data_IF_493436718928
#
_entry.id   IF_493436718928
#
_cell.length_a   1.000
_cell.length_b   1.000
_cell.length_c   1.000
_cell.angle_alpha   90.00
_cell.angle_beta   90.00
_cell.angle_gamma   90.00
#
_symmetry.space_group_name_H-M   'P 1'
#
loop_
_entity.id
_entity.type
_entity.pdbx_description
1 polymer ?
#
# COMPACT_ATOMS: atom_id res chain seq x y z
N UNK A 1 -14.90 -0.42 12.44
CA UNK A 1 -14.02 -0.98 11.85
C UNK A 1 -14.05 -2.60 11.93
N UNK A 2 -13.32 -3.40 10.64
CA UNK A 2 -13.13 -4.24 10.55
C UNK A 2 -12.02 -4.95 10.94
N UNK A 3 -10.80 -4.35 10.32
CA UNK A 3 -9.43 -4.14 11.10
C UNK A 3 -9.13 -5.70 9.97
N UNK A 4 -9.57 -5.51 8.36
CA UNK A 4 -8.96 -6.56 7.22
C UNK A 4 -8.30 -6.01 6.75
N UNK A 5 -7.52 -5.02 6.71
CA UNK A 5 -6.64 -4.23 6.09
C UNK A 5 -5.54 -5.10 5.78
N UNK A 6 -4.76 -5.78 6.78
CA UNK A 6 -3.48 -6.73 6.51
C UNK A 6 -4.01 -7.64 5.77
N UNK A 7 -5.14 -8.51 5.92
CA UNK A 7 -4.99 -9.48 4.27
C UNK A 7 -5.64 -8.88 3.45
N UNK A 8 -6.59 -8.24 3.03
CA UNK A 8 -7.22 -7.18 1.86
C UNK A 8 -5.68 -6.80 1.60
N UNK A 9 -4.84 -6.01 2.25
CA UNK A 9 -3.32 -5.46 1.79
C UNK A 9 -2.93 -6.60 0.35
N UNK A 10 -2.70 -7.79 1.08
CA UNK A 10 -1.80 -9.22 0.80
C UNK A 10 -2.38 -9.87 -0.37
N UNK A 11 -3.98 -9.73 -0.07
CA UNK A 11 -4.79 -10.62 -0.97
C UNK A 11 -4.50 -11.83 -0.26
N UNK A 12 -5.06 -12.04 0.71
CA UNK A 12 -4.93 -13.54 1.62
C UNK A 12 -6.51 -13.50 1.91
N UNK A 13 -7.02 -12.43 1.99
CA UNK A 13 -8.96 -12.51 1.03
C UNK A 13 -8.74 -11.12 0.45
N UNK A 14 -9.73 -11.15 -0.78
CA UNK A 14 -9.80 -10.51 -1.91
C UNK A 14 -10.90 -9.43 -1.90
N UNK A 15 -10.97 -8.60 -2.37
CA UNK A 15 -12.25 -7.45 -2.37
C UNK A 15 -13.29 -7.85 -2.98
N UNK A 16 -13.18 -9.08 -3.42
CA UNK A 16 -14.60 -9.42 -4.22
C UNK A 16 -15.38 -10.66 -3.03
N UNK A 17 -14.17 -11.55 -2.78
CA UNK A 17 -15.20 -11.97 -1.45
C UNK A 17 -15.27 -11.92 -0.05
N UNK A 18 -15.05 -10.65 0.15
CA UNK A 18 -14.77 -9.50 1.25
C UNK A 18 -16.39 -8.61 1.15
N UNK A 19 -16.64 -8.22 -0.47
CA UNK A 19 -17.59 -7.41 -1.29
C UNK A 19 -19.14 -9.08 -1.33
N UNK A 20 -19.16 -10.06 -1.55
CA UNK A 20 -19.93 -11.12 -1.65
C UNK A 20 -20.53 -11.07 -0.40
N UNK A 21 -19.45 -11.71 0.83
CA UNK A 21 -20.47 -11.67 1.81
C UNK A 21 -21.15 -10.49 2.67
N UNK A 22 -20.50 -9.43 2.66
CA UNK A 22 -21.21 -8.12 3.40
C UNK A 22 -22.38 -8.39 2.30
N UNK A 23 -22.11 -8.05 0.85
CA UNK A 23 -23.65 -7.60 0.19
C UNK A 23 -24.36 -8.60 0.48
N UNK A 24 -24.13 -9.83 0.36
CA UNK A 24 -24.97 -10.98 0.65
C UNK A 24 -26.07 -11.41 1.85
N UNK A 25 -25.43 -10.86 2.94
CA UNK A 25 -25.99 -10.72 4.26
C UNK A 25 -26.47 -9.22 4.85
N UNK A 26 -26.07 -8.44 3.90
CA UNK A 26 -26.87 -6.76 4.54
C UNK A 26 -27.50 -6.05 3.32
N UNK A 27 -27.14 -6.54 1.78
CA UNK A 27 -27.12 -5.77 0.70
C UNK A 27 -26.38 -4.38 0.76
N UNK A 28 -26.93 -3.93 -0.13
CA UNK A 28 -25.57 -2.94 -0.48
C UNK A 28 -26.06 -1.60 0.19
N UNK A 29 -27.36 -1.17 0.04
CA UNK A 29 -28.20 0.24 0.88
C UNK A 29 -27.18 0.04 2.98
N UNK A 30 -27.36 -1.19 2.95
CA UNK A 30 -26.66 -1.07 4.30
C UNK A 30 -25.56 -1.19 4.19
N UNK A 31 -24.40 -1.99 3.23
CA UNK A 31 -23.24 -1.96 3.41
C UNK A 31 -22.75 -1.21 2.65
N UNK A 32 -23.36 0.12 2.42
CA UNK A 32 -22.68 1.22 1.77
C UNK A 32 -21.20 2.13 2.01
N UNK A 33 -21.39 2.49 3.01
CA UNK A 33 -20.19 2.95 3.79
C UNK A 33 -18.87 1.94 3.88
N UNK A 34 -19.22 0.30 4.43
CA UNK A 34 -18.21 -0.23 4.50
C UNK A 34 -17.89 -0.90 3.08
N UNK A 35 -18.67 -0.57 1.77
CA UNK A 35 -18.50 -0.68 0.51
C UNK A 35 -17.43 0.14 -0.22
N UNK A 36 -17.57 1.59 0.68
CA UNK A 36 -17.15 2.81 -0.15
C UNK A 36 -15.69 2.46 0.64
N UNK A 37 -15.55 2.03 2.05
CA UNK A 37 -14.00 2.01 2.28
C UNK A 37 -13.14 1.17 1.50
N UNK A 38 -13.34 0.29 0.62
CA UNK A 38 -13.00 -1.10 0.13
C UNK A 38 -12.42 -0.19 -1.33
N UNK A 39 -13.36 0.52 -1.76
CA UNK A 39 -13.33 1.45 -3.22
C UNK A 39 -11.98 2.26 -2.52
N UNK A 40 -11.72 2.83 -1.63
CA UNK A 40 -10.85 4.20 -1.01
C UNK A 40 -9.54 3.59 -1.70
N UNK A 41 -9.14 2.15 -0.55
CA UNK A 41 -7.82 1.27 -0.69
C UNK A 41 -7.87 1.60 -3.08
N UNK A 42 -8.88 0.70 -3.31
CA UNK A 42 -8.73 0.30 -4.89
C UNK A 42 -8.83 1.38 -5.80
N UNK A 43 -9.32 2.95 -4.87
CA UNK A 43 -8.97 4.03 -5.79
C UNK A 43 -7.60 4.36 -5.41
N UNK A 44 -7.44 4.68 -4.65
CA UNK A 44 -5.59 4.81 -3.94
C UNK A 44 -4.83 3.76 -5.20
N UNK A 45 -4.64 2.76 -5.23
CA UNK A 45 -4.06 1.85 -5.97
C UNK A 45 -4.15 2.31 -7.43
N UNK A 46 -5.18 2.54 -8.09
CA UNK A 46 -5.78 2.48 -9.71
C UNK A 46 -5.39 3.88 -9.75
N UNK A 47 -5.17 5.35 -8.76
CA UNK A 47 -4.91 6.77 -8.90
C UNK A 47 -3.56 6.73 -8.78
N UNK A 48 -2.63 6.32 -8.10
CA UNK A 48 -0.99 5.96 -7.93
C UNK A 48 -0.28 5.18 -9.25
N UNK A 49 -1.52 4.27 -10.04
CA UNK A 49 -0.93 3.30 -11.29
C UNK A 49 -1.12 4.44 -12.43
N UNK A 50 -1.62 5.31 -12.71
CA UNK A 50 -1.93 6.46 -13.13
C UNK A 50 -1.11 7.41 -12.89
N UNK A 51 -0.09 7.67 -11.87
CA UNK A 51 0.49 8.57 -11.65
C UNK A 51 1.59 8.27 -10.98
N UNK A 52 2.63 7.44 -11.75
CA UNK A 52 3.56 6.49 -11.26
C UNK A 52 4.51 7.72 -10.21
N UNK A 53 5.17 8.64 -11.06
CA UNK A 53 5.74 9.96 -10.83
C UNK A 53 5.45 10.05 -9.25
N UNK A 54 4.29 10.29 -8.89
CA UNK A 54 4.28 10.58 -7.42
C UNK A 54 4.92 9.60 -6.44
N UNK A 55 5.03 8.17 -6.85
CA UNK A 55 5.61 7.08 -5.88
C UNK A 55 7.21 7.47 -5.79
N UNK A 56 8.18 7.73 -7.55
CA UNK A 56 9.36 7.95 -7.67
C UNK A 56 9.43 9.61 -6.83
N UNK A 57 8.61 10.44 -7.09
CA UNK A 57 9.12 11.69 -6.25
C UNK A 57 9.01 11.57 -4.48
N UNK A 58 8.28 10.78 -4.20
CA UNK A 58 8.04 10.49 -2.65
C UNK A 58 9.62 9.89 -2.23
N UNK A 59 10.04 9.20 -3.11
CA UNK A 59 11.11 7.99 -2.42
C UNK A 59 12.22 9.14 -2.91
N UNK A 60 12.54 9.85 -4.04
CA UNK A 60 13.29 10.95 -4.19
C UNK A 60 13.36 12.33 -2.92
N UNK A 61 12.15 12.54 -2.58
CA UNK A 61 12.22 13.79 -1.30
C UNK A 61 12.22 12.84 -0.30
N UNK A 62 12.13 11.87 0.19
CA UNK A 62 12.38 10.93 1.20
C UNK A 62 14.35 11.03 1.07
N UNK A 63 14.48 10.13 0.98
CA UNK A 63 16.16 10.77 0.58
C UNK A 63 16.54 11.65 0.91
N UNK A 64 15.97 12.49 -0.15
CA UNK A 64 16.47 14.25 0.73
C UNK A 64 16.96 14.37 1.62
N UNK A 65 15.67 14.27 2.50
CA UNK A 65 14.94 14.71 4.12
C UNK A 65 15.78 14.02 4.83
N UNK A 66 15.79 12.81 4.12
CA UNK A 66 17.09 11.45 5.50
C UNK A 66 18.41 12.74 5.30
N UNK A 67 19.00 12.67 4.07
CA UNK A 67 20.19 13.46 3.74
C UNK A 67 20.22 14.93 5.22
N UNK A 68 18.79 15.87 4.76
CA UNK A 68 18.72 16.72 5.58
C UNK A 68 18.97 16.40 7.15
N UNK A 69 18.08 15.60 7.58
CA UNK A 69 17.94 15.01 9.02
C UNK A 69 19.42 14.99 9.37
N UNK A 70 20.40 14.21 8.84
CA UNK A 70 21.82 13.77 8.82
C UNK A 70 22.41 15.32 8.97
N UNK A 71 22.40 16.56 8.30
CA UNK A 71 23.27 17.42 8.98
C UNK A 71 22.63 18.61 9.18
N UNK A 72 21.29 18.62 10.13
CA UNK A 72 20.79 19.65 10.79
C UNK A 72 20.80 19.09 12.37
N UNK A 73 21.04 19.45 13.12
CA UNK A 73 21.08 18.23 14.45
C UNK A 73 19.48 19.03 15.41
N UNK A 74 18.88 19.98 14.84
CA UNK A 74 17.44 20.34 15.77
C UNK A 74 16.39 19.68 14.80
N UNK A 75 16.53 19.31 13.52
CA UNK A 75 15.78 18.47 12.69
C UNK A 75 15.73 16.92 12.88
N UNK A 76 16.95 16.72 13.10
CA UNK A 76 17.55 15.21 13.72
C UNK A 76 16.42 14.89 15.46
N UNK A 77 16.89 16.48 15.86
CA UNK A 77 16.60 15.37 17.54
C UNK A 77 14.79 15.94 17.42
N UNK A 78 14.27 16.41 16.83
CA UNK A 78 12.95 16.44 16.69
C UNK A 78 12.45 15.25 15.77
N UNK A 79 13.22 15.04 14.66
CA UNK A 79 12.57 13.58 14.30
C UNK A 79 13.00 12.08 15.46
N UNK A 80 14.07 12.39 16.22
CA UNK A 80 13.99 11.33 16.87
C UNK A 80 13.14 11.33 17.98
N UNK A 81 12.95 12.39 18.40
CA UNK A 81 11.55 12.57 19.63
C UNK A 81 9.92 11.86 19.15
N UNK A 82 10.22 12.39 17.76
CA UNK A 82 9.02 12.05 17.17
C UNK A 82 8.95 10.39 17.02
N UNK A 83 9.95 9.66 16.50
CA UNK A 83 10.03 8.71 16.37
C UNK A 83 10.14 7.68 17.47
N UNK A 84 10.30 8.41 18.15
CA UNK A 84 10.32 7.69 20.26
C UNK A 84 9.07 7.57 20.75
N UNK A 85 8.17 8.64 20.13
CA UNK A 85 7.18 8.99 20.86
C UNK A 85 7.68 9.49 22.11
N UNK A 86 8.43 10.45 22.16
CA UNK A 86 8.65 11.48 23.50
C UNK A 86 8.52 12.83 22.97
N UNK A 87 7.41 13.03 22.53
CA UNK A 87 7.00 14.73 21.98
C UNK A 87 6.20 15.59 22.93
N UNK A 88 6.17 15.25 24.12
CA UNK A 88 4.77 15.77 25.02
C UNK A 88 3.53 15.45 24.55
N UNK A 89 3.51 14.96 23.30
CA UNK A 89 1.88 15.19 23.50
C UNK A 89 1.50 13.59 23.20
N UNK A 90 0.20 13.28 24.95
CA UNK A 90 0.14 11.67 24.94
C UNK A 90 -0.54 11.46 24.49
N UNK A 91 -1.47 11.75 23.20
CA UNK A 91 -1.97 11.19 23.04
C UNK A 91 -1.05 10.32 20.73
N UNK A 92 -0.02 11.69 20.92
CA UNK A 92 1.12 11.03 19.49
C UNK A 92 1.69 10.11 19.75
N UNK A 93 2.46 9.87 21.32
CA UNK A 93 3.36 9.48 21.97
C UNK A 93 2.86 7.66 22.39
N UNK A 94 1.66 7.62 22.61
CA UNK A 94 0.71 6.45 22.47
C UNK A 94 0.75 5.86 21.47
N UNK A 95 0.47 6.56 19.99
CA UNK A 95 0.24 5.83 19.31
C UNK A 95 1.13 5.43 18.83
N UNK A 96 2.62 6.11 18.87
CA UNK A 96 3.59 5.64 17.96
C UNK A 96 4.02 4.46 18.71
N UNK A 97 3.71 4.17 20.22
CA UNK A 97 4.31 2.92 20.86
C UNK A 97 3.02 1.56 20.50
N UNK A 98 1.88 2.17 20.03
CA UNK A 98 0.71 1.58 19.49
C UNK A 98 1.07 0.80 18.58
N UNK A 99 1.47 1.79 17.28
CA UNK A 99 2.22 1.42 15.93
C UNK A 99 3.66 0.61 16.07
N UNK A 100 3.93 0.83 16.53
CA UNK A 100 5.50 -0.10 16.52
C UNK A 100 5.33 -1.37 17.14
N UNK A 101 4.55 -1.37 18.34
CA UNK A 101 4.20 -2.66 18.98
C UNK A 101 3.07 -3.89 18.08
N UNK A 102 2.00 -3.19 17.69
CA UNK A 102 1.25 -3.83 17.49
C UNK A 102 0.73 -3.65 15.54
N UNK A 103 1.90 -3.16 15.12
CA UNK A 103 1.77 -2.95 13.36
C UNK A 103 0.41 -2.09 12.89
N UNK A 104 -0.34 -1.66 13.98
CA UNK A 104 -1.25 -1.00 12.99
C UNK A 104 -1.94 -0.06 14.38
N UNK A 105 -2.55 0.92 13.29
CA UNK A 105 -3.11 1.96 14.22
C UNK A 105 -4.99 2.58 13.38
N UNK A 106 -5.64 2.75 14.14
CA UNK A 106 -6.89 2.97 13.53
C UNK A 106 -7.27 4.46 12.74
N UNK A 107 -7.69 4.59 11.64
CA UNK A 107 -7.74 5.60 10.69
C UNK A 107 -7.72 6.66 10.97
N UNK A 108 -9.03 7.12 11.97
CA UNK A 108 -8.77 8.19 12.79
C UNK A 108 -7.63 8.65 13.51
N UNK A 109 -6.61 7.68 13.95
CA UNK A 109 -5.61 7.77 14.86
C UNK A 109 -4.65 8.20 13.57
N UNK A 110 -4.56 7.78 12.68
CA UNK A 110 -3.43 7.30 11.64
C UNK A 110 -3.80 9.04 10.99
N UNK A 111 -4.78 9.89 10.97
CA UNK A 111 -4.97 11.09 10.59
C UNK A 111 -4.47 12.06 11.03
N UNK A 112 -4.67 11.88 12.74
CA UNK A 112 -4.44 12.73 14.06
C UNK A 112 -2.90 12.80 13.59
N UNK A 113 -2.63 11.47 13.67
CA UNK A 113 -1.00 11.59 13.92
C UNK A 113 -0.27 12.07 12.85
N UNK A 114 -0.42 12.18 11.46
CA UNK A 114 -0.05 12.85 10.37
C UNK A 114 -0.39 14.40 10.87
N UNK A 115 -1.33 14.78 10.98
CA UNK A 115 -1.50 16.03 10.58
C UNK A 115 -0.09 16.82 12.23
N UNK A 116 -0.74 16.00 13.63
CA UNK A 116 -0.08 16.31 13.69
C UNK A 116 1.82 16.77 13.79
N UNK A 117 2.25 15.47 13.19
CA UNK A 117 3.11 15.57 12.46
C UNK A 117 3.96 16.07 11.34
N UNK A 118 2.99 16.90 10.66
CA UNK A 118 3.38 17.88 9.61
C UNK A 118 3.11 19.06 10.15
N UNK A 119 2.43 19.35 11.22
CA UNK A 119 2.14 20.67 11.42
C UNK A 119 2.10 21.23 12.62
N UNK A 120 2.11 20.57 13.05
CA UNK A 120 2.57 20.69 15.25
C UNK A 120 4.02 20.67 15.49
N UNK A 121 4.83 19.16 14.84
CA UNK A 121 6.05 19.14 15.31
C UNK A 121 6.80 19.26 13.77
N UNK A 122 6.26 20.02 13.05
CA UNK A 122 6.82 20.40 11.59
C UNK A 122 7.83 19.60 10.38
N UNK A 123 8.10 18.95 10.98
CA UNK A 123 8.82 17.36 10.27
C UNK A 123 7.95 17.18 8.55
N UNK A 124 9.13 16.75 7.90
CA UNK A 124 8.30 16.49 6.60
C UNK A 124 7.64 15.19 6.40
N UNK A 125 6.67 15.64 5.74
CA UNK A 125 5.40 14.33 5.63
C UNK A 125 6.10 13.29 5.11
N UNK A 126 7.27 13.10 4.24
CA UNK A 126 7.81 11.98 4.23
C UNK A 126 8.34 10.99 4.50
N UNK A 127 8.90 11.57 5.81
CA UNK A 127 9.58 11.07 6.90
C UNK A 127 8.34 10.54 8.02
N UNK A 128 7.54 11.11 7.69
CA UNK A 128 6.09 10.32 8.26
C UNK A 128 5.53 8.85 7.97
N UNK A 129 5.37 9.35 6.39
CA UNK A 129 4.92 8.30 5.47
C UNK A 129 5.88 7.51 5.52
N UNK A 130 6.76 7.39 5.96
CA UNK A 130 8.37 6.20 5.70
C UNK A 130 8.09 5.54 6.93
N UNK A 131 8.03 6.26 7.77
CA UNK A 131 7.82 6.24 9.42
C UNK A 131 6.24 4.74 9.12
N UNK A 132 5.67 5.60 8.85
CA UNK A 132 4.12 4.12 8.62
C UNK A 132 4.83 2.76 7.68
N UNK A 133 5.14 3.19 6.77
CA UNK A 133 5.58 2.08 6.16
C UNK A 133 6.69 1.17 6.67
N UNK A 134 7.40 1.43 7.72
CA UNK A 134 8.35 0.59 7.79
C UNK A 134 7.80 -0.02 9.25
N UNK A 135 6.42 0.44 9.63
CA UNK A 135 5.74 -0.04 11.18
C UNK A 135 4.45 -1.39 10.59
N UNK A 136 3.85 -0.67 9.45
CA UNK A 136 2.59 -1.09 9.55
C UNK A 136 2.36 -2.43 8.59
N UNK A 137 1.61 -3.47 9.25
CA UNK A 137 1.51 -4.62 8.78
C UNK A 137 0.55 -4.74 7.50
N UNK A 138 -0.09 -3.31 7.13
CA UNK A 138 -0.71 -2.94 5.70
C UNK A 138 -0.25 -2.03 5.22
N UNK A 139 1.40 -1.99 4.84
CA UNK A 139 2.10 -0.89 4.55
C UNK A 139 1.69 -1.35 3.34
N UNK A 140 0.73 -0.17 2.64
CA UNK A 140 0.58 -0.08 1.10
C UNK A 140 1.32 1.17 0.30
N UNK A 141 1.74 1.37 -0.31
CA UNK A 141 2.89 2.33 -1.43
C UNK A 141 1.52 3.51 -1.79
N UNK A 142 0.77 2.78 -2.12
CA UNK A 142 -0.13 3.41 -2.69
C UNK A 142 -1.41 4.42 -1.60
N UNK A 143 -1.91 3.36 -0.91
CA UNK A 143 -2.89 4.31 0.12
C UNK A 143 -2.26 4.81 1.38
N UNK A 144 -0.76 4.52 1.56
CA UNK A 144 -0.03 5.10 2.05
C UNK A 144 0.37 6.94 1.71
N UNK A 145 1.08 6.37 0.78
CA UNK A 145 1.54 7.85 0.48
C UNK A 145 0.65 9.04 -0.28
N UNK A 146 -0.22 8.70 -0.88
CA UNK A 146 -1.51 9.22 -0.86
C UNK A 146 -2.66 10.01 0.21
N UNK A 147 -2.47 8.78 1.26
CA UNK A 147 -3.44 9.52 2.56
C UNK A 147 -2.21 10.20 3.19
N UNK A 148 -1.30 10.28 3.46
CA UNK A 148 -0.43 11.59 3.58
C UNK A 148 -0.41 12.58 2.98
N UNK A 149 -0.29 12.79 1.95
CA UNK A 149 -0.42 13.81 0.63
C UNK A 149 -1.95 14.66 0.88
N UNK A 150 -2.97 13.61 1.51
CA UNK A 150 -4.00 14.37 1.34
C UNK A 150 -4.12 15.02 2.99
N UNK A 151 -4.22 14.48 3.80
CA UNK A 151 -3.76 15.29 4.61
C UNK A 151 -2.47 16.21 5.35
N UNK A 152 -1.59 16.47 4.38
CA UNK A 152 -0.77 17.80 3.76
C UNK A 152 -1.65 18.78 2.83
N UNK A 153 -2.25 18.46 2.62
CA UNK A 153 -2.95 19.03 1.55
C UNK A 153 -2.32 19.25 0.21
N UNK A 154 -1.85 18.00 -0.11
CA UNK A 154 -1.33 18.18 -1.54
C UNK A 154 -1.94 16.96 -2.58
N UNK A 155 -3.09 16.05 -1.51
CA UNK A 155 -3.82 15.35 -3.19
C UNK A 155 -4.97 16.11 -3.04
N UNK A 156 -5.51 16.80 -2.28
CA UNK A 156 -6.78 17.93 -2.66
C UNK A 156 -6.02 19.28 -2.19
N UNK A 157 -5.73 19.80 -3.37
CA UNK A 157 -4.33 20.92 -3.77
C UNK A 157 -5.34 22.47 -2.94
N UNK A 158 -4.41 22.48 -1.44
CA UNK A 158 -5.02 23.35 -0.65
C UNK A 158 -6.51 23.51 0.41
N UNK A 159 -6.31 21.66 0.54
CA UNK A 159 -7.25 21.81 1.72
C UNK A 159 -6.65 20.24 2.75
N UNK A 160 -5.41 21.41 3.64
CA UNK A 160 -5.11 20.10 4.68
C UNK A 160 -6.09 19.42 5.60
N UNK A 161 -5.62 18.86 6.50
CA UNK A 161 -6.67 18.12 7.43
C UNK A 161 -6.26 18.42 8.51
N UNK A 162 -6.96 18.86 9.56
CA UNK A 162 -6.68 19.53 10.75
C UNK A 162 -6.52 18.70 11.79
N UNK A 163 -5.98 17.94 12.75
CA UNK A 163 -6.08 17.62 14.26
C UNK A 163 -6.76 18.54 15.18
N UNK A 164 -8.13 17.83 15.63
CA UNK A 164 -8.93 19.07 16.53
C UNK A 164 -8.52 18.47 17.87
N UNK A 165 -8.27 19.16 19.07
CA UNK A 165 -8.52 18.43 20.11
C UNK A 165 -9.33 17.53 20.65
N UNK A 166 -10.81 18.71 20.45
CA UNK A 166 -12.32 17.99 21.09
C UNK A 166 -12.53 16.97 20.08
N UNK A 167 -11.96 16.31 18.87
CA UNK A 167 -12.32 15.32 17.95
C UNK A 167 -11.48 14.16 18.82
N UNK A 168 -10.43 14.55 18.87
CA UNK A 168 -9.35 13.47 19.73
C UNK A 168 -10.18 13.11 20.94
N UNK A 169 -10.44 13.86 21.56
CA UNK A 169 -11.20 14.05 23.02
C UNK A 169 -12.43 13.06 23.09
N UNK A 170 -12.94 13.29 21.98
CA UNK A 170 -14.44 12.24 21.92
C UNK A 170 -14.09 11.03 21.60
N UNK A 171 -13.25 10.54 20.45
CA UNK A 171 -13.25 9.76 20.12
C UNK A 171 -12.09 9.19 20.65
N UNK A 172 -11.07 9.56 21.84
CA UNK A 172 -10.67 8.33 22.54
C UNK A 172 -11.13 8.09 23.93
N UNK A 173 -12.82 8.80 24.01
CA UNK A 173 -13.05 8.39 25.37
C UNK A 173 -12.63 9.44 26.22
N UNK A 174 -12.39 10.09 26.11
CA UNK A 174 -12.07 11.12 26.88
C UNK A 174 -10.37 11.04 27.20
N UNK A 175 -9.65 9.91 26.87
CA UNK A 175 -8.92 9.19 27.12
C UNK A 175 -7.46 10.44 26.71
N UNK A 176 -7.50 11.16 26.07
CA UNK A 176 -6.94 12.05 25.29
C UNK A 176 -7.33 13.48 25.45
N UNK A 177 -6.80 14.43 25.78
CA UNK A 177 -7.15 15.90 25.59
C UNK A 177 -5.82 17.01 25.02
N UNK A 178 -5.02 17.18 24.13
CA UNK A 178 -4.07 17.94 23.95
C UNK A 178 -4.51 19.50 23.54
N UNK A 179 -5.38 19.90 24.12
CA UNK A 179 -5.72 21.61 23.93
C UNK A 179 -4.63 22.32 24.18
N UNK A 180 -4.56 23.38 23.33
CA UNK A 180 -3.63 24.04 23.36
C UNK A 180 -2.23 23.41 22.76
N UNK A 181 -1.99 21.99 22.50
CA UNK A 181 -0.71 21.87 22.02
C UNK A 181 -0.79 21.73 20.49
N UNK A 182 -1.89 21.57 20.18
CA UNK A 182 -2.16 20.99 18.33
C UNK A 182 -2.41 22.51 17.87
N UNK A 183 -1.20 22.69 16.44
CA UNK A 183 -1.82 23.75 15.51
C UNK A 183 -2.98 23.63 14.85
N UNK A 184 -3.16 24.79 14.66
CA UNK A 184 -4.96 24.99 13.80
C UNK A 184 -4.64 25.86 13.01
N UNK A 185 -3.72 26.95 12.90
CA UNK A 185 -3.84 27.90 11.90
C UNK A 185 -2.34 27.08 11.22
N UNK A 186 -2.37 26.57 10.13
CA UNK A 186 -1.99 25.94 9.41
C UNK A 186 -2.12 26.09 7.75
N UNK A 187 -0.71 26.33 6.89
CA UNK A 187 -0.82 26.54 5.24
C UNK A 187 -0.65 24.58 4.57
N UNK A 188 -1.22 24.62 3.68
CA UNK A 188 -1.01 23.30 2.71
C UNK A 188 -0.04 23.40 2.20
N UNK A 189 1.23 21.64 2.39
CA UNK A 189 1.74 21.65 1.74
C UNK A 189 1.68 21.75 0.14
N UNK A 190 2.75 22.05 -0.49
CA UNK A 190 2.90 21.89 -1.83
C UNK A 190 3.92 20.85 -2.75
N UNK A 191 3.51 20.34 -3.97
CA UNK A 191 4.08 19.73 -4.69
C UNK A 191 4.65 20.52 -5.65
N UNK A 192 5.49 20.69 -6.40
CA UNK A 192 5.88 21.73 -7.18
C UNK A 192 5.82 20.82 -8.81
N UNK A 193 5.86 19.67 -8.49
CA UNK A 193 6.06 18.49 -9.91
C UNK A 193 4.77 18.55 -9.88
N UNK A 194 4.47 18.59 -11.36
CA UNK A 194 3.55 18.01 -12.21
C UNK A 194 3.37 16.53 -12.65
N UNK A 195 2.73 15.82 -11.79
CA UNK A 195 2.27 14.25 -12.10
C UNK A 195 1.43 13.63 -13.35
N UNK A 196 2.13 13.63 -14.46
CA UNK A 196 1.10 13.55 -15.67
C UNK A 196 0.81 11.94 -15.38
N UNK A 197 0.11 12.36 -15.65
CA UNK A 197 -1.44 10.91 -15.92
C UNK A 197 -1.02 10.13 -17.04
N UNK A 198 -0.57 8.78 -16.62
CA UNK A 198 -0.29 7.39 -17.74
C UNK A 198 -1.61 6.56 -17.90
N UNK A 199 -1.68 5.58 -18.85
CA UNK A 199 -2.80 5.07 -19.23
C UNK A 199 -2.71 3.50 -18.58
N UNK A 200 -3.28 2.58 -17.63
CA UNK A 200 -3.19 2.07 -17.24
C UNK A 200 -2.11 0.73 -18.25
N UNK A 201 -1.92 -0.15 -18.10
CA UNK A 201 -0.87 -0.90 -18.71
C UNK A 201 -1.82 -2.32 -19.25
N UNK A 202 -1.47 -2.40 -20.85
CA UNK A 202 -1.91 -3.75 -20.60
C UNK A 202 -1.16 -4.95 -20.04
N UNK A 203 -1.91 -6.22 -19.80
CA UNK A 203 -1.54 -7.33 -19.13
C UNK A 203 -1.88 -8.24 -20.12
N UNK A 204 -0.96 -9.91 -19.33
CA UNK A 204 -1.78 -11.14 -20.15
C UNK A 204 -3.46 -11.16 -20.30
N UNK A 205 -3.74 -11.72 -21.16
CA UNK A 205 -5.36 -12.49 -20.81
C UNK A 205 -5.07 -13.79 -19.99
N UNK A 206 -6.14 -14.94 -19.65
CA UNK A 206 -5.97 -16.07 -18.97
C UNK A 206 -5.43 -17.13 -20.31
N UNK A 207 -6.63 -16.36 -20.89
CA UNK A 207 -6.15 -17.15 -22.41
C UNK A 207 -4.88 -17.16 -22.88
N UNK A 208 -3.99 -16.27 -22.97
CA UNK A 208 -2.74 -15.86 -23.67
C UNK A 208 -1.32 -17.03 -22.72
N UNK A 209 -1.70 -17.71 -21.28
CA UNK A 209 -1.04 -18.36 -20.50
C UNK A 209 -0.44 -19.57 -21.22
N UNK A 210 0.35 -20.09 -21.29
CA UNK A 210 0.97 -21.20 -21.70
C UNK A 210 1.24 -22.57 -20.83
N UNK A 211 1.00 -23.80 -20.97
CA UNK A 211 0.79 -24.57 -20.24
C UNK A 211 1.31 -24.62 -19.02
N UNK A 212 3.02 -24.28 -19.67
CA UNK A 212 4.33 -24.58 -18.72
C UNK A 212 4.87 -23.07 -18.46
N UNK A 213 4.39 -23.23 -17.15
CA UNK A 213 4.89 -21.69 -16.51
C UNK A 213 4.89 -21.90 -15.22
N UNK A 214 6.53 -21.26 -14.45
CA UNK A 214 5.99 -20.89 -13.26
C UNK A 214 5.30 -20.07 -12.65
N UNK A 215 4.71 -20.08 -11.35
CA UNK A 215 4.02 -19.15 -10.78
C UNK A 215 5.05 -18.29 -10.25
N UNK A 216 4.74 -16.90 -10.13
CA UNK A 216 5.22 -16.30 -8.66
C UNK A 216 4.46 -15.90 -8.45
N UNK A 217 4.18 -15.99 -6.86
CA UNK A 217 3.31 -15.31 -6.14
C UNK A 217 3.75 -14.26 -5.19
N UNK A 218 3.45 -12.91 -5.02
CA UNK A 218 3.94 -11.86 -3.91
C UNK A 218 3.19 -11.34 -3.41
N UNK A 219 4.00 -10.51 -2.25
CA UNK A 219 2.91 -9.85 -1.23
C UNK A 219 1.73 -9.03 -1.76
N UNK A 220 1.87 -8.70 -2.97
CA UNK A 220 0.40 -7.73 -3.48
C UNK A 220 -0.78 -8.42 -4.16
N UNK A 221 -0.41 -10.13 -4.40
CA UNK A 221 -1.19 -10.60 -4.51
C UNK A 221 -1.16 -12.85 -4.30
N UNK A 222 -1.52 -13.01 -2.67
CA UNK A 222 -0.49 -14.01 -2.54
C UNK A 222 -2.59 -15.02 -2.68
N UNK A 223 -3.30 -14.63 -3.52
CA UNK A 223 -4.42 -15.88 -4.04
C UNK A 223 -4.19 -15.65 -5.71
N UNK A 224 -3.58 -15.60 -6.47
CA UNK A 224 -3.44 -15.03 -7.91
C UNK A 224 -3.57 -16.41 -8.03
N UNK A 225 -3.27 -17.47 -7.90
CA UNK A 225 -3.41 -19.18 -8.27
C UNK A 225 -4.97 -19.21 -8.96
N UNK A 226 -5.72 -19.03 -7.90
CA UNK A 226 -7.54 -18.74 -8.81
C UNK A 226 -7.87 -17.95 -9.61
N UNK A 227 -7.15 -17.56 -10.46
CA UNK A 227 -7.15 -16.83 -11.80
C UNK A 227 -6.20 -17.56 -12.78
N UNK A 228 -5.73 -18.93 -12.37
CA UNK A 228 -5.05 -19.52 -13.20
C UNK A 228 -5.78 -20.21 -14.32
N UNK A 229 -5.90 -20.21 -15.82
CA UNK A 229 -6.22 -21.09 -16.74
C UNK A 229 -6.05 -22.49 -16.61
N UNK A 230 -4.88 -22.96 -15.79
CA UNK A 230 -4.22 -24.17 -15.65
C UNK A 230 -3.52 -24.03 -14.48
N UNK A 231 -3.03 -25.11 -14.06
CA UNK A 231 -1.91 -25.34 -12.92
C UNK A 231 -0.74 -24.87 -13.16
N UNK A 232 0.40 -24.28 -12.52
CA UNK A 232 1.90 -24.33 -12.82
C UNK A 232 2.23 -25.02 -12.60
N UNK A 233 3.71 -25.63 -13.44
CA UNK A 233 4.93 -26.54 -13.05
C UNK A 233 5.29 -26.48 -11.24
N UNK A 234 5.66 -25.59 -10.82
CA UNK A 234 5.81 -25.03 -9.79
C UNK A 234 5.46 -23.19 -9.51
N UNK A 235 5.61 -23.54 -7.75
CA UNK A 235 4.99 -22.15 -7.24
C UNK A 235 6.50 -21.46 -6.66
N UNK A 236 6.71 -20.35 -6.74
CA UNK A 236 7.82 -19.16 -5.83
C UNK A 236 7.01 -17.87 -5.50
N UNK A 237 7.61 -18.21 -4.34
CA UNK A 237 7.20 -16.94 -3.19
C UNK A 237 8.38 -15.94 -3.30
N UNK A 238 7.69 -14.37 -3.53
CA UNK A 238 8.64 -13.22 -3.30
C UNK A 238 8.45 -12.41 -2.43
N UNK A 239 9.02 -11.96 -1.72
CA UNK A 239 8.56 -10.84 -0.70
C UNK A 239 9.97 -9.62 -1.11
N UNK A 240 9.01 -8.36 -1.24
CA UNK A 240 10.16 -6.84 -1.73
C UNK A 240 9.49 -6.00 -0.26
N UNK A 241 9.15 -6.67 0.80
CA UNK A 241 8.72 -5.88 2.45
C UNK A 241 9.73 -5.28 2.42
N UNK A 242 11.05 -5.24 2.43
CA UNK A 242 12.58 -4.11 2.60
C UNK A 242 12.75 -2.80 1.74
N UNK A 243 11.62 -3.43 0.66
CA UNK A 243 11.68 -2.17 -0.21
C UNK A 243 10.57 -1.04 0.16
N UNK A 244 10.01 -1.24 0.83
CA UNK A 244 8.97 -0.44 1.19
C UNK A 244 9.76 1.18 1.94
N UNK A 245 11.20 0.64 2.57
CA UNK A 245 11.56 1.95 2.77
C UNK A 245 13.54 1.75 2.90
N UNK A 246 13.99 2.62 2.77
CA UNK A 246 15.69 2.75 3.15
C UNK A 246 16.10 2.58 4.51
N UNK A 247 15.19 2.69 5.10
CA UNK A 247 15.25 1.98 6.26
C UNK A 247 15.01 1.29 6.96
N UNK A 248 15.64 0.33 7.68
CA UNK A 248 15.29 -1.53 7.87
C UNK A 248 13.32 -1.23 8.27
N UNK A 249 12.70 -2.36 8.08
CA UNK A 249 11.77 -2.42 8.51
C UNK A 249 11.42 -3.04 9.71
N UNK A 250 10.43 -2.43 10.47
CA UNK A 250 10.17 -3.69 11.52
C UNK A 250 9.71 -4.78 11.70
N UNK A 251 9.99 -5.65 12.58
CA UNK A 251 9.84 -7.00 13.25
C UNK A 251 8.16 -7.70 12.45
N UNK A 252 7.41 -6.62 13.05
CA UNK A 252 5.93 -7.16 12.97
C UNK A 252 5.73 -6.91 11.43
N UNK A 253 5.74 -6.10 10.26
CA UNK A 253 5.45 -6.09 9.05
C UNK A 253 6.05 -7.19 8.64
N UNK A 254 7.36 -7.75 8.76
CA UNK A 254 8.42 -8.42 8.00
C UNK A 254 7.64 -9.51 8.34
N UNK A 255 7.33 -10.20 9.72
CA UNK A 255 7.12 -11.29 9.86
C UNK A 255 5.52 -11.56 9.74
N UNK A 256 4.82 -10.79 9.67
CA UNK A 256 3.51 -11.10 9.12
C UNK A 256 3.60 -11.28 7.53
N UNK A 257 4.56 -10.58 6.68
CA UNK A 257 4.25 -10.76 5.51
C UNK A 257 5.09 -12.08 5.01
N UNK A 258 6.21 -12.28 5.78
CA UNK A 258 6.79 -13.75 5.72
C UNK A 258 5.81 -14.76 6.13
N UNK A 259 5.47 -14.76 7.18
CA UNK A 259 4.14 -16.15 7.95
C UNK A 259 2.85 -16.02 6.63
N UNK A 260 2.57 -15.26 6.19
CA UNK A 260 1.74 -14.90 5.09
C UNK A 260 1.62 -16.16 3.78
N UNK A 261 2.90 -15.75 3.04
CA UNK A 261 3.77 -15.93 2.20
C UNK A 261 3.96 -17.41 2.25
N UNK A 262 4.60 -17.97 3.29
CA UNK A 262 4.95 -19.06 3.56
C UNK A 262 3.72 -20.27 3.80
N UNK A 263 2.22 -19.09 4.50
CA UNK A 263 1.51 -20.58 4.62
C UNK A 263 0.64 -20.04 3.12
N UNK A 264 0.73 -19.55 2.48
CA UNK A 264 0.25 -19.62 0.47
C UNK A 264 1.41 -20.60 -0.18
N UNK A 265 2.66 -20.67 -0.15
CA UNK A 265 3.48 -21.20 -0.35
C UNK A 265 3.99 -22.24 0.11
N UNK A 266 3.37 -22.78 1.33
CA UNK A 266 4.03 -24.27 1.96
C UNK A 266 5.30 -24.11 2.17
N UNK A 267 5.96 -25.43 1.30
CA UNK A 267 7.39 -25.80 1.55
C UNK A 267 7.92 -25.29 0.01
N UNK A 268 7.36 -24.55 -0.80
CA UNK A 268 7.48 -23.99 -2.06
C UNK A 268 9.24 -23.23 -1.78
N UNK A 269 9.86 -22.52 -2.53
CA UNK A 269 11.23 -21.35 -2.49
C UNK A 269 10.33 -20.49 -2.37
N UNK A 270 10.95 -19.35 -1.10
CA UNK A 270 10.80 -18.12 -1.30
C UNK A 270 11.94 -17.12 -0.59
N UNK A 271 11.28 -16.28 -1.96
CA UNK A 271 12.92 -15.32 -2.35
C UNK A 271 12.32 -14.05 -1.12
N UNK A 272 13.24 -14.05 -0.46
CA UNK A 272 13.37 -12.98 1.18
C UNK A 272 14.28 -12.32 0.75
N UNK A 273 15.05 -11.85 0.02
CA UNK A 273 16.09 -10.33 -0.11
C UNK A 273 16.13 -10.11 -1.67
N UNK A 274 17.38 -9.42 -1.73
CA UNK A 274 16.52 -8.32 -3.16
C UNK A 274 17.60 -9.11 -4.20
N UNK A 275 18.04 -10.31 -4.76
CA UNK A 275 18.31 -11.18 -5.36
C UNK A 275 17.21 -12.13 -6.24
N UNK A 276 16.19 -10.89 -7.04
CA UNK A 276 15.21 -11.94 -7.47
C UNK A 276 15.70 -12.09 -8.72
N UNK A 277 16.72 -11.85 -9.20
CA UNK A 277 17.00 -12.08 -10.89
C UNK A 277 17.19 -13.35 -10.96
N UNK A 278 18.62 -13.54 -10.26
CA UNK A 278 19.20 -14.74 -9.89
C UNK A 278 18.86 -15.95 -9.65
N UNK A 279 17.92 -15.62 -8.34
CA UNK A 279 16.84 -17.08 -7.98
C UNK A 279 16.11 -17.65 -9.09
N UNK A 280 14.80 -16.60 -9.43
CA UNK A 280 14.06 -16.59 -10.35
C UNK A 280 14.72 -17.57 -12.16
N UNK A 281 16.04 -17.17 -12.38
CA UNK A 281 16.49 -17.61 -13.23
C UNK A 281 17.26 -19.07 -12.88
N UNK A 282 17.48 -19.01 -11.63
CA UNK A 282 17.73 -20.62 -10.96
C UNK A 282 16.29 -21.19 -11.00
N UNK A 283 15.26 -21.08 -10.48
CA UNK A 283 14.35 -22.10 -10.40
C UNK A 283 13.42 -22.35 -11.73
N UNK A 284 13.80 -21.35 -12.66
CA UNK A 284 13.49 -21.81 -14.15
C UNK A 284 14.12 -22.50 -14.79
N UNK A 285 15.49 -22.41 -14.77
CA UNK A 285 16.36 -23.63 -15.42
C UNK A 285 16.15 -24.94 -14.47
N UNK A 286 15.96 -25.39 -12.73
CA UNK A 286 15.27 -26.47 -12.41
C UNK A 286 14.37 -27.30 -12.94
N UNK A 287 13.25 -26.10 -13.13
CA UNK A 287 11.82 -26.56 -13.70
C UNK A 287 11.55 -26.76 -15.20
N UNK A 288 13.08 -26.15 -16.34
CA UNK A 288 12.81 -26.19 -17.46
C UNK A 288 12.13 -25.22 -17.81
N UNK A 289 11.48 -24.06 -17.40
CA UNK A 289 10.06 -23.46 -18.00
C UNK A 289 11.35 -22.34 -18.35
N UNK A 290 10.54 -21.79 -19.39
CA UNK A 290 10.61 -20.61 -20.11
C UNK A 290 9.84 -18.74 -19.62
N UNK A 291 8.76 -19.15 -19.07
CA UNK A 291 7.43 -18.80 -18.86
C UNK A 291 7.64 -18.63 -17.26
N UNK A 292 7.28 -17.42 -16.21
CA UNK A 292 6.96 -16.74 -15.18
C UNK A 292 5.60 -16.39 -15.40
N UNK A 293 4.50 -16.63 -14.53
CA UNK A 293 3.64 -15.70 -14.69
C UNK A 293 3.13 -15.16 -13.32
N UNK A 294 2.81 -13.89 -12.89
CA UNK A 294 2.62 -13.16 -11.65
C UNK A 294 1.23 -12.13 -11.92
N UNK A 295 0.43 -12.20 -10.37
CA UNK A 295 -0.01 -10.98 -10.50
C UNK A 295 0.66 -9.83 -11.16
N UNK A 296 -0.10 -8.95 -11.70
CA UNK A 296 0.11 -7.21 -12.05
C UNK A 296 0.13 -6.57 -10.41
N UNK A 297 1.74 -6.30 -10.07
CA UNK A 297 1.98 -5.79 -9.05
C UNK A 297 1.74 -4.19 -9.30
N UNK A 298 1.17 -3.51 -8.54
CA UNK A 298 0.84 -1.94 -8.47
C UNK A 298 2.67 -1.14 -8.25
N UNK A 299 2.13 -0.27 -8.77
CA UNK A 299 3.19 0.65 -8.52
C UNK A 299 4.16 1.00 -6.69
N UNK A 300 4.52 0.77 -6.99
CA UNK A 300 5.27 -0.26 -5.40
C UNK A 300 6.82 -1.01 -5.87
N UNK A 301 7.56 -1.60 -4.18
CA UNK A 301 8.43 -2.25 -4.11
C UNK A 301 8.38 -3.33 -4.92
N UNK A 302 7.67 -4.26 -5.29
CA UNK A 302 7.30 -5.13 -5.79
C UNK A 302 7.48 -5.10 -7.45
N UNK A 303 6.76 -4.35 -7.63
CA UNK A 303 6.61 -3.44 -9.22
C UNK A 303 8.05 -3.70 -9.79
N UNK A 304 9.06 -2.40 -8.82
CA UNK A 304 10.38 -2.44 -8.78
C UNK A 304 11.26 -3.48 -8.76
N UNK A 305 11.13 -4.37 -8.08
CA UNK A 305 11.47 -5.77 -7.32
C UNK A 305 11.52 -6.50 -9.10
N UNK A 306 10.26 -6.64 -9.85
CA UNK A 306 9.93 -7.22 -10.87
C UNK A 306 10.63 -6.51 -12.16
N UNK A 307 10.68 -5.45 -12.31
CA UNK A 307 11.55 -4.67 -13.31
C UNK A 307 12.67 -4.31 -13.45
N UNK A 308 13.33 -4.78 -11.93
CA UNK A 308 14.94 -4.96 -11.92
C UNK A 308 15.07 -6.20 -12.30
N UNK A 309 14.41 -6.90 -12.03
CA UNK A 309 15.04 -8.27 -12.54
C UNK A 309 14.47 -8.68 -14.04
N UNK A 310 13.60 -8.01 -14.73
CA UNK A 310 13.11 -8.40 -16.16
C UNK A 310 14.22 -8.35 -16.80
N UNK A 311 15.15 -7.66 -16.82
CA UNK A 311 16.19 -7.11 -18.06
C UNK A 311 17.09 -8.84 -17.98
N UNK A 312 17.33 -8.86 -16.81
CA UNK A 312 18.24 -10.15 -16.76
C UNK A 312 17.50 -12.00 -16.92
N UNK A 313 16.10 -11.71 -16.70
CA UNK A 313 15.02 -13.17 -16.94
C UNK A 313 15.22 -12.83 -18.59
N UNK A 314 14.46 -11.98 -19.39
CA UNK A 314 14.53 -11.38 -20.76
C UNK A 314 15.78 -12.33 -21.53
N UNK A 315 17.28 -11.54 -20.41
CA UNK A 315 18.17 -12.23 -21.56
C UNK A 315 18.59 -13.86 -21.19
N UNK A 316 18.62 -14.42 -20.06
CA UNK A 316 18.19 -15.97 -19.90
C UNK A 316 17.06 -16.55 -20.99
N UNK A 317 16.34 -15.83 -21.70
CA UNK A 317 14.79 -15.95 -22.27
C UNK A 317 14.36 -16.51 -21.72
N UNK A 318 13.80 -16.05 -20.59
CA UNK A 318 12.70 -16.38 -19.55
C UNK A 318 11.41 -14.88 -19.61
N UNK A 319 10.59 -15.32 -19.94
CA UNK A 319 9.02 -14.06 -20.43
C UNK A 319 8.18 -13.98 -18.89
N UNK A 320 8.34 -12.92 -18.78
CA UNK A 320 7.24 -12.45 -17.46
C UNK A 320 6.16 -12.25 -18.18
N UNK A 321 4.74 -13.15 -17.64
CA UNK A 321 3.38 -12.84 -17.81
C UNK A 321 2.91 -12.47 -16.68
N UNK A 322 1.64 -11.03 -17.06
CA UNK A 322 1.28 -10.21 -15.86
C UNK A 322 -0.18 -10.52 -16.01
N UNK A 323 -0.96 -10.85 -14.61
CA UNK A 323 -2.36 -11.63 -14.65
C UNK A 323 -2.57 -10.08 -14.04
N UNK A 324 -3.82 -9.23 -14.37
CA UNK A 324 -4.63 -8.49 -13.50
C UNK A 324 -6.05 -8.64 -13.17
N UNK A 325 -6.20 -8.85 -11.92
CA UNK A 325 -7.95 -9.64 -11.31
C UNK A 325 -8.78 -8.35 -11.94
N UNK A 326 -10.11 -9.42 -12.32
CA UNK A 326 -11.20 -8.79 -13.34
C UNK A 326 -11.46 -7.04 -12.46
N UNK A 327 -11.58 -7.02 -11.19
CA UNK A 327 -11.91 -6.06 -10.23
C UNK A 327 -10.78 -4.94 -10.52
N UNK A 328 -9.68 -5.31 -10.31
CA UNK A 328 -8.75 -3.71 -10.64
C UNK A 328 -8.86 -3.54 -12.06
N UNK A 329 -8.93 -4.14 -13.12
CA UNK A 329 -9.81 -4.41 -14.56
C UNK A 329 -10.79 -3.24 -14.79
N UNK A 330 -11.72 -3.80 -14.24
CA UNK A 330 -12.93 -2.78 -13.99
C UNK A 330 -12.98 -1.43 -12.78
N UNK A 331 -12.26 -1.72 -12.09
CA UNK A 331 -12.53 -0.72 -10.88
C UNK A 331 -11.22 1.09 -11.38
N UNK A 332 -9.96 0.19 -11.87
CA UNK A 332 -8.72 1.21 -11.84
C UNK A 332 -9.48 2.24 -13.05
N UNK A 333 -9.77 2.22 -14.04
CA UNK A 333 -10.28 3.29 -15.25
C UNK A 333 -11.05 4.57 -14.21
N UNK A 334 -11.84 4.01 -13.38
CA UNK A 334 -12.41 5.17 -12.66
C UNK A 334 -11.84 5.77 -11.83
N UNK A 335 -10.41 5.63 -10.93
CA UNK A 335 -9.50 6.48 -10.07
C UNK A 335 -9.02 7.32 -10.74
N UNK A 336 -9.59 8.05 -11.77
CA UNK A 336 -8.51 9.11 -12.87
C UNK A 336 -8.75 10.42 -12.17
N UNK A 337 -9.80 10.82 -11.38
CA UNK A 337 -10.13 12.20 -10.65
C UNK A 337 -10.14 11.97 -9.33
N UNK A 338 -11.11 12.35 -8.53
CA UNK A 338 -10.94 12.54 -6.69
C UNK A 338 -12.06 11.34 -6.98
N UNK A 339 -11.85 10.51 -5.52
CA UNK A 339 -12.85 9.24 -5.34
C UNK A 339 -14.17 9.82 -5.40
N UNK A 340 -14.82 11.03 -5.03
CA UNK A 340 -16.26 10.85 -5.51
C UNK A 340 -16.70 11.02 -6.46
N UNK A 341 -15.82 11.04 -7.38
CA UNK A 341 -16.00 10.71 -9.22
C UNK A 341 -16.33 8.65 -9.02
N UNK A 342 -15.48 8.21 -8.57
CA UNK A 342 -15.67 6.78 -8.08
C UNK A 342 -16.37 6.44 -7.73
N UNK A 343 -16.57 6.99 -6.57
CA UNK A 343 -17.76 6.88 -5.47
C UNK A 343 -19.25 6.32 -6.49
N UNK A 344 -19.59 7.54 -7.35
CA UNK A 344 -20.80 7.71 -7.99
C UNK A 344 -20.86 6.72 -8.89
N UNK A 345 -19.45 5.61 -9.37
CA UNK A 345 -19.66 4.76 -10.71
C UNK A 345 -20.14 3.58 -9.93
N UNK A 346 -19.71 3.12 -8.55
CA UNK A 346 -19.20 2.12 -7.52
C UNK A 346 -20.50 1.04 -7.57
N UNK A 347 -22.16 0.99 -7.35
CA UNK A 347 -23.12 0.53 -8.09
C UNK A 347 -22.71 -0.07 -9.32
N UNK A 348 -22.55 0.89 -10.35
CA UNK A 348 -22.04 0.23 -11.78
C UNK A 348 -20.62 -0.75 -11.95
N UNK A 349 -20.20 -0.69 -11.34
CA UNK A 349 -18.88 -1.22 -10.76
C UNK A 349 -19.40 -2.73 -10.44
N UNK A 350 -20.12 -2.75 -9.43
CA UNK A 350 -20.40 -4.24 -8.95
C UNK A 350 -21.07 -4.79 -9.68
N UNK A 351 -22.40 -4.09 -10.56
CA UNK A 351 -23.14 -4.97 -11.38
C UNK A 351 -22.23 -5.78 -13.09
N UNK A 352 -20.67 -4.86 -13.03
CA UNK A 352 -19.85 -5.23 -14.12
C UNK A 352 -19.52 -6.38 -13.57
N UNK A 353 -19.15 -6.51 -12.10
CA UNK A 353 -18.35 -7.88 -11.63
C UNK A 353 -19.51 -8.68 -10.84
N UNK A 354 -20.43 -9.07 -11.37
CA UNK A 354 -21.62 -9.75 -11.17
C UNK A 354 -22.24 -9.63 -9.79
N UNK A 355 -22.32 -8.24 -9.16
CA UNK A 355 -23.21 -8.39 -7.76
C UNK A 355 -24.76 -8.17 -8.07
N UNK A 356 -25.54 -8.10 -7.03
CA UNK A 356 -26.31 -7.86 -6.98
C UNK A 356 -26.78 -7.21 -6.12
N UNK A 357 -27.28 -5.59 -6.33
CA UNK A 357 -27.54 -4.40 -5.27
C UNK A 357 -28.27 -4.47 -4.52
#
# INVERSE_FOLDING_TARGET
VSALSPWIRHRLITEVEVLEVILGQHGFQAAERFVHEIFWRTYFKGWLEQHPGVWTAYQADLHGQMKSVSKDRRLAANYMQAMDGETGIDCFDAWVGELVRTGYLHNHARMWFASIWIFTLQLPWTLGADFFLRHLIDGDPASNTLAWRWVAGIQTRGRPYIARASNINKFTNQKFCPVHQLKTKIVSKQDPLNHLRRSLPDVAQAEDIPPEFLLLVTEDDMQIAEELPHPPIATIGALATEGRSPIAIGDVPKQFAANALRAVCMDHHIINDNAWSDKLIEDCKRNQAKTIVTSYAPVGPTSTAILNAQVDLKLAGIQVLFLRRQFDTIAWPHANKGFFAMKKNVPAILEKLGFKL
#
